data_IF_454095466615
#
_entry.id   IF_454095466615
#
_cell.length_a   1.000
_cell.length_b   1.000
_cell.length_c   1.000
_cell.angle_alpha   90.00
_cell.angle_beta   90.00
_cell.angle_gamma   90.00
#
_symmetry.space_group_name_H-M   'P 1'
#
loop_
_entity.id
_entity.type
_entity.pdbx_description
1 polymer ?
#
# COMPACT_ATOMS: atom_id res chain seq x y z
N UNK A 1 5.32 -7.88 14.53
CA UNK A 1 3.98 -7.14 14.32
C UNK A 1 3.79 -6.35 13.24
N UNK A 2 5.17 -5.55 13.38
CA UNK A 2 4.73 -4.11 12.38
C UNK A 2 4.89 -4.04 11.34
N UNK A 3 5.58 -5.08 10.39
CA UNK A 3 6.08 -5.22 9.10
C UNK A 3 4.94 -5.52 8.33
N UNK A 4 4.32 -6.81 8.97
CA UNK A 4 2.69 -6.69 8.04
C UNK A 4 1.98 -5.80 7.42
N UNK A 5 1.64 -4.91 8.80
CA UNK A 5 0.97 -3.99 8.38
C UNK A 5 1.56 -2.90 7.40
N UNK A 6 2.84 -2.79 7.08
CA UNK A 6 3.63 -1.58 6.17
C UNK A 6 3.16 -2.46 4.51
N UNK A 7 3.86 -3.55 4.72
CA UNK A 7 3.36 -4.80 3.51
C UNK A 7 2.02 -4.18 2.69
N UNK A 8 0.91 -4.80 3.85
CA UNK A 8 -0.86 -4.44 3.53
C UNK A 8 -0.69 -3.42 3.17
N UNK A 9 -0.55 -2.18 3.54
CA UNK A 9 -0.69 -0.89 3.13
C UNK A 9 -0.32 -0.70 1.88
N UNK A 10 1.19 -0.52 1.80
CA UNK A 10 1.92 -0.24 0.76
C UNK A 10 0.84 -1.28 -0.70
N UNK A 11 0.30 -2.54 -0.77
CA UNK A 11 -0.30 -3.19 -1.44
C UNK A 11 -1.58 -2.61 -2.21
N UNK A 12 -2.42 -2.38 -0.59
CA UNK A 12 -3.96 -1.76 -0.77
C UNK A 12 -3.81 -0.28 -1.61
N UNK A 13 -2.55 0.48 -1.14
CA UNK A 13 -2.47 1.56 -1.71
C UNK A 13 -1.86 1.80 -3.51
N UNK A 14 -0.73 0.72 -3.24
CA UNK A 14 -0.49 0.41 -5.06
C UNK A 14 -2.02 0.15 -5.91
N UNK A 15 -2.01 -0.80 -5.32
CA UNK A 15 -3.68 -1.35 -6.08
C UNK A 15 -4.81 -0.38 -6.29
N UNK A 16 -4.91 0.62 -5.08
CA UNK A 16 -5.89 1.36 -5.30
C UNK A 16 -5.47 2.57 -6.47
N UNK A 17 -4.04 3.04 -6.53
CA UNK A 17 -3.16 4.25 -7.74
C UNK A 17 -3.29 3.38 -8.84
N UNK A 18 -3.03 2.14 -8.53
CA UNK A 18 -3.12 1.59 -10.11
C UNK A 18 -4.27 0.71 -10.70
N UNK A 19 -5.00 1.05 -10.14
CA UNK A 19 -6.46 0.08 -10.77
C UNK A 19 -6.47 -1.07 -10.58
N UNK A 20 -5.51 -2.19 -10.30
CA UNK A 20 -5.51 -3.13 -10.78
C UNK A 20 -3.77 -3.57 -9.86
N UNK A 21 -4.21 -5.21 -9.62
CA UNK A 21 -3.72 -6.34 -8.72
C UNK A 21 -2.22 -6.38 -9.30
N UNK A 22 -2.35 -6.42 -10.62
CA UNK A 22 -1.10 -6.77 -11.57
C UNK A 22 -0.21 -5.82 -11.88
N UNK A 23 -0.81 -4.75 -11.92
CA UNK A 23 -0.08 -2.99 -12.09
C UNK A 23 0.77 -3.04 -10.67
N UNK A 24 -0.20 -2.95 -9.62
CA UNK A 24 0.56 -3.16 -8.09
C UNK A 24 1.66 -4.12 -7.89
N UNK A 25 1.22 -5.35 -8.27
CA UNK A 25 2.35 -6.00 -8.15
C UNK A 25 3.77 -5.78 -9.03
N UNK A 26 3.58 -5.23 -10.16
CA UNK A 26 4.67 -5.01 -11.00
C UNK A 26 5.73 -3.84 -10.13
N UNK A 27 4.76 -2.95 -9.78
CA UNK A 27 5.50 -1.80 -8.60
C UNK A 27 5.79 -1.90 -7.62
N UNK A 28 5.51 -3.33 -6.47
CA UNK A 28 6.40 -3.60 -5.59
C UNK A 28 7.20 -4.57 -5.67
N UNK A 29 7.06 -5.31 -6.82
CA UNK A 29 8.49 -6.27 -7.08
C UNK A 29 7.92 -7.56 -6.40
N UNK A 30 6.24 -7.79 -6.53
CA UNK A 30 5.49 -8.86 -6.10
C UNK A 30 4.92 -9.28 -6.88
N UNK A 31 3.85 -11.01 -6.79
CA UNK A 31 3.41 -11.40 -7.67
C UNK A 31 1.58 -11.09 -7.35
N UNK A 32 0.96 -11.12 -8.17
CA UNK A 32 -0.52 -10.04 -8.13
C UNK A 32 -1.25 -11.28 -7.00
N UNK A 33 -0.52 -12.34 -6.87
CA UNK A 33 -1.36 -13.22 -5.99
C UNK A 33 -1.03 -12.88 -4.71
N UNK A 34 -0.13 -12.61 -4.51
CA UNK A 34 0.96 -12.07 -3.42
C UNK A 34 0.16 -10.86 -2.60
N UNK A 35 -0.18 -9.91 -3.12
CA UNK A 35 -0.96 -8.84 -3.21
C UNK A 35 -2.52 -8.62 -2.99
N UNK A 36 -3.10 -9.42 -3.29
CA UNK A 36 -4.54 -10.01 -3.80
C UNK A 36 -4.38 -10.77 -2.14
N UNK A 37 -3.69 -11.86 -1.50
CA UNK A 37 -3.40 -12.13 -0.46
C UNK A 37 -3.42 -10.87 0.66
N UNK A 38 -2.03 -10.43 0.78
CA UNK A 38 -1.94 -9.14 1.86
C UNK A 38 -3.59 -8.30 1.79
N UNK A 39 -3.60 -8.12 0.66
CA UNK A 39 -5.42 -7.24 0.81
C UNK A 39 -6.06 -7.80 1.42
N UNK A 40 -6.28 -9.09 1.10
CA UNK A 40 -7.34 -9.92 2.20
C UNK A 40 -7.63 -10.04 3.33
N UNK A 41 -5.82 -10.05 3.67
CA UNK A 41 -5.69 -10.36 4.98
C UNK A 41 -6.07 -8.62 5.84
N UNK A 42 -5.42 -7.87 5.04
CA UNK A 42 -6.05 -6.47 5.76
C UNK A 42 -7.35 -6.04 5.45
N UNK A 43 -7.94 -6.25 4.75
CA UNK A 43 -9.98 -6.91 4.88
C UNK A 43 -10.29 -7.42 5.87
N UNK A 44 -9.71 -8.88 6.39
CA UNK A 44 -10.01 -9.19 7.27
C UNK A 44 -9.43 -8.96 8.55
N UNK A 45 -8.69 -8.44 8.54
CA UNK A 45 -7.95 -7.74 10.40
C UNK A 45 -9.33 -6.64 10.30
N UNK A 46 -9.29 -6.05 9.36
CA UNK A 46 -10.21 -4.63 9.52
C UNK A 46 -11.46 -5.44 9.57
N UNK A 47 -11.98 -6.17 9.35
CA UNK A 47 -13.90 -6.59 9.39
C UNK A 47 -14.64 -6.14 8.17
N UNK A 48 -14.06 -5.02 7.19
CA UNK A 48 -14.08 -3.98 6.08
C UNK A 48 -13.83 -4.74 4.84
N UNK A 49 -14.64 -4.68 4.17
CA UNK A 49 -14.00 -4.62 2.34
C UNK A 49 -13.58 -3.46 1.96
N UNK A 50 -12.35 -3.35 1.46
CA UNK A 50 -12.09 -1.95 0.59
C UNK A 50 -12.04 -2.34 -0.55
N UNK A 51 -12.13 -3.19 -0.83
CA UNK A 51 -12.41 -3.33 -2.67
C UNK A 51 -13.82 -4.10 -3.09
N UNK A 52 -14.46 -3.54 -4.07
CA UNK A 52 -15.55 -4.21 -4.96
C UNK A 52 -15.01 -5.43 -5.23
N UNK A 53 -15.67 -6.44 -5.16
CA UNK A 53 -15.84 -8.05 -5.96
C UNK A 53 -16.00 -7.77 -7.33
N UNK A 54 -15.60 -7.20 -8.43
CA UNK A 54 -15.78 -7.12 -9.92
C UNK A 54 -14.68 -7.95 -10.42
N UNK A 55 -14.22 -9.00 -10.81
CA UNK A 55 -13.32 -9.49 -11.78
C UNK A 55 -13.15 -8.90 -13.26
N UNK A 56 -13.56 -7.41 -13.40
CA UNK A 56 -13.11 -6.85 -14.57
C UNK A 56 -12.77 -5.56 -14.04
N UNK A 57 -12.94 -5.29 -13.00
CA UNK A 57 -12.44 -3.54 -12.36
C UNK A 57 -12.29 -3.67 -11.68
N UNK A 58 -10.64 -3.38 -10.45
CA UNK A 58 -10.43 -2.98 -9.20
C UNK A 58 -11.10 -1.71 -8.92
N UNK A 59 -12.11 -1.88 -8.35
CA UNK A 59 -12.58 -0.22 -7.55
C UNK A 59 -12.60 -0.18 -5.93
N UNK A 60 -12.53 0.62 -5.35
CA UNK A 60 -12.23 0.61 -3.95
C UNK A 60 -14.30 0.88 -3.54
N UNK A 61 -14.13 0.51 -2.41
CA UNK A 61 -15.86 0.68 -1.62
C UNK A 61 -15.73 2.08 -0.77
N UNK A 62 -16.90 2.05 -0.81
CA UNK A 62 -16.59 3.51 0.33
C UNK A 62 -15.98 3.50 1.56
N UNK A 63 -15.23 2.75 1.95
CA UNK A 63 -14.62 2.53 2.95
C UNK A 63 -13.11 2.42 2.67
N UNK A 64 -12.98 2.16 1.55
CA UNK A 64 -11.80 1.63 0.77
C UNK A 64 -10.87 3.26 0.34
N UNK A 65 -12.27 3.94 -0.50
CA UNK A 65 -12.13 5.15 -0.62
C UNK A 65 -11.87 6.24 0.47
N UNK A 66 -12.87 6.09 1.76
CA UNK A 66 -12.40 6.98 2.99
C UNK A 66 -10.86 6.67 3.60
N UNK A 67 -10.55 5.43 3.40
CA UNK A 67 -9.35 4.83 4.29
C UNK A 67 -8.39 5.93 3.51
N UNK A 68 -8.08 5.15 1.94
CA UNK A 68 -7.44 5.60 0.84
C UNK A 68 -6.87 6.81 1.00
N UNK A 69 -7.44 8.05 1.04
CA UNK A 69 -7.71 9.43 1.14
C UNK A 69 -7.30 10.03 2.84
N UNK A 70 -7.25 9.17 3.30
CA UNK A 70 -6.77 9.65 4.50
C UNK A 70 -5.55 8.99 5.03
N UNK A 71 -4.80 7.96 4.47
CA UNK A 71 -3.56 7.21 4.43
C UNK A 71 -2.89 7.55 3.33
N UNK A 72 -2.99 8.06 2.03
CA UNK A 72 -1.99 8.01 0.77
C UNK A 72 -1.34 8.85 1.19
N UNK A 73 -1.55 10.43 1.60
CA UNK A 73 -0.87 11.36 2.29
C UNK A 73 0.24 11.14 3.24
N UNK A 74 -0.67 10.94 4.37
CA UNK A 74 0.95 10.52 5.47
C UNK A 74 1.47 9.53 5.17
N UNK A 75 0.96 8.07 4.59
CA UNK A 75 2.15 7.10 4.07
C UNK A 75 2.86 7.45 3.22
N UNK A 76 2.92 8.40 2.33
CA UNK A 76 4.21 8.41 1.35
C UNK A 76 4.83 9.53 2.12
N UNK A 77 4.75 10.85 2.88
CA UNK A 77 5.43 11.42 3.68
C UNK A 77 6.20 10.09 5.27
N UNK A 78 5.80 9.45 5.49
CA UNK A 78 6.60 8.32 6.08
C UNK A 78 7.61 7.42 5.17
N UNK A 79 7.03 7.40 4.10
CA UNK A 79 7.86 6.61 2.79
C UNK A 79 9.33 7.41 2.41
N UNK A 80 8.88 8.84 2.35
CA UNK A 80 9.62 9.69 1.89
C UNK A 80 10.63 10.30 3.13
N UNK A 81 10.50 10.04 4.39
CA UNK A 81 10.82 10.59 5.71
C UNK A 81 11.86 9.29 5.76
N UNK A 82 11.33 7.76 5.41
CA UNK A 82 12.30 6.85 5.62
C UNK A 82 13.46 6.82 4.92
N UNK A 83 13.32 7.31 3.68
CA UNK A 83 14.17 7.40 2.49
C UNK A 83 15.14 8.10 2.63
N UNK A 84 14.31 9.42 2.84
CA UNK A 84 15.66 10.53 3.62
C UNK A 84 16.30 10.18 4.30
N UNK A 85 15.87 9.27 5.61
CA UNK A 85 17.15 9.01 6.60
C UNK A 85 17.89 8.03 6.22
N UNK A 86 17.59 6.74 5.39
CA UNK A 86 18.61 5.97 4.65
C UNK A 86 19.82 6.83 3.87
N UNK A 87 19.21 7.92 2.94
CA UNK A 87 20.27 8.58 2.06
C UNK A 87 21.01 9.41 2.92
N UNK A 88 20.48 10.32 3.90
CA UNK A 88 21.00 11.02 4.64
C UNK A 88 22.21 10.23 5.93
N UNK A 89 21.59 8.99 6.00
CA UNK A 89 22.93 8.08 6.87
C UNK A 89 24.25 7.95 6.03
N UNK A 90 24.15 7.77 4.69
CA UNK A 90 25.09 7.71 3.67
C UNK A 90 25.89 8.90 3.15
N UNK A 91 25.79 10.49 3.91
CA UNK A 91 26.59 11.39 3.02
C UNK A 91 26.47 12.19 4.66
N UNK A 92 27.66 11.78 5.41
CA UNK A 92 28.39 13.04 6.29
C UNK A 92 28.49 14.08 5.65
N UNK A 93 27.31 15.36 5.95
CA UNK A 93 27.40 16.79 5.48
C UNK A 93 28.55 17.06 6.21
N UNK A 94 29.77 17.18 5.55
CA UNK A 94 31.27 17.40 6.22
C UNK A 94 31.06 19.16 6.54
N UNK A 95 32.11 19.25 7.43
CA UNK A 95 32.41 20.68 8.07
C UNK A 95 32.03 21.77 7.26
#
# INVERSE_FOLDING_TARGET
MSTELRSHLDAFIAAADDGSFSAAARRLGLTPAAVSKSVAQFEARLGVRLFQRSTRRLALTTDGERLYGQVRLPWAEIGDALTDLRQGAGKPAGT
#
